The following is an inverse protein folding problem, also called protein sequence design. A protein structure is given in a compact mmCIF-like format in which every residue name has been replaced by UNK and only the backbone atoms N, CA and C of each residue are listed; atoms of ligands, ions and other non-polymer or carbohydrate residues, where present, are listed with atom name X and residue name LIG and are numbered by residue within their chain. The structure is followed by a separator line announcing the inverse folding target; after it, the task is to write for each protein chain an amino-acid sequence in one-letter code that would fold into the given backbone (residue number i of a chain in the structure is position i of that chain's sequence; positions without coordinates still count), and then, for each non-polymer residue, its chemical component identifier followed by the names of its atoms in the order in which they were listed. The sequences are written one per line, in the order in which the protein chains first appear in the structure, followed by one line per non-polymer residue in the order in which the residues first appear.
data_IF_362494464319
#
_entry.id   IF_362494464319
#
_cell.length_a   1.000
_cell.length_b   1.000
_cell.length_c   1.000
_cell.angle_alpha   90.00
_cell.angle_beta   90.00
_cell.angle_gamma   90.00
#
_symmetry.space_group_name_H-M   'P 1'
#
loop_
_entity.id
_entity.type
_entity.pdbx_description
1 polymer ?
#
# COMPACT_ATOMS: atom_id res chain seq x y z
N UNK A 1 6.28 -31.29 -25.84
CA UNK A 1 6.35 -30.85 -24.27
C UNK A 1 6.23 -30.03 -24.08
N UNK A 2 5.50 -28.88 -23.73
CA UNK A 2 5.45 -27.31 -23.29
C UNK A 2 5.62 -27.29 -21.87
N UNK A 3 6.41 -28.36 -20.77
CA UNK A 3 6.15 -28.11 -19.71
C UNK A 3 5.25 -28.36 -18.57
N UNK A 4 5.22 -28.25 -17.16
CA UNK A 4 3.98 -28.02 -16.66
C UNK A 4 3.50 -26.51 -15.95
N UNK A 5 2.74 -26.10 -15.87
CA UNK A 5 2.13 -24.80 -15.39
C UNK A 5 1.47 -25.01 -14.03
N UNK A 6 1.21 -24.16 -13.52
CA UNK A 6 0.57 -23.99 -12.39
C UNK A 6 0.10 -22.40 -12.40
N UNK A 7 -1.11 -22.06 -11.51
CA UNK A 7 -1.43 -20.89 -11.47
C UNK A 7 -1.86 -20.70 -10.17
N UNK A 8 -1.94 -19.57 -9.66
CA UNK A 8 -2.54 -19.15 -8.01
C UNK A 8 -3.28 -18.18 -7.89
N UNK A 9 -4.15 -17.56 -8.01
CA UNK A 9 -4.54 -16.56 -7.13
C UNK A 9 -5.59 -16.43 -6.31
N UNK A 10 -4.95 -15.29 -5.38
CA UNK A 10 -6.07 -15.32 -4.35
C UNK A 10 -6.37 -13.54 -3.99
N UNK A 11 -7.08 -13.18 -4.18
CA UNK A 11 -8.07 -12.19 -3.29
C UNK A 11 -8.69 -12.32 -2.25
N UNK A 12 -8.49 -10.95 -1.23
CA UNK A 12 -8.68 -11.07 0.03
C UNK A 12 -9.30 -9.89 0.28
N UNK A 13 -10.90 -9.30 0.15
CA UNK A 13 -11.55 -8.00 0.65
C UNK A 13 -11.56 -8.27 2.03
N UNK A 14 -11.81 -6.87 2.59
CA UNK A 14 -12.54 -6.55 4.28
C UNK A 14 -13.89 -5.81 3.80
N UNK A 15 -14.41 -6.29 3.94
CA UNK A 15 -16.39 -5.76 4.20
C UNK A 15 -16.48 -4.82 5.21
N UNK A 16 -15.55 -4.83 6.33
CA UNK A 16 -15.76 -3.92 7.15
C UNK A 16 -14.33 -3.94 8.34
N UNK A 17 -13.84 -2.83 8.70
CA UNK A 17 -13.40 -2.21 9.94
C UNK A 17 -13.84 -1.82 10.71
N UNK A 18 -14.44 -2.09 11.82
CA UNK A 18 -15.50 -0.70 13.15
C UNK A 18 -14.02 -1.25 14.37
N UNK A 19 -14.34 0.48 14.85
CA UNK A 19 -13.49 0.40 16.24
C UNK A 19 -14.77 1.54 16.89
N UNK A 20 -15.27 0.87 17.90
CA UNK A 20 -16.10 1.51 18.85
C UNK A 20 -15.65 2.27 19.97
N UNK A 21 -16.12 3.69 20.16
CA UNK A 21 -15.76 4.28 21.58
C UNK A 21 -16.26 3.79 22.41
N UNK A 22 -15.35 4.21 23.66
CA UNK A 22 -15.52 3.38 24.61
C UNK A 22 -14.91 4.45 26.06
N UNK A 23 -16.06 4.49 26.82
CA UNK A 23 -15.58 5.01 28.24
C UNK A 23 -14.94 6.33 28.10
N UNK A 24 -13.70 7.36 28.40
CA UNK A 24 -13.74 8.40 27.92
C UNK A 24 -13.55 8.96 26.96
N UNK A 25 -13.58 8.08 25.52
CA UNK A 25 -13.45 8.49 24.12
C UNK A 25 -14.88 8.89 23.69
N UNK A 26 -15.91 7.72 24.42
CA UNK A 26 -16.90 8.37 23.90
C UNK A 26 -17.62 9.35 24.72
N UNK A 27 -17.10 9.44 26.21
CA UNK A 27 -17.52 11.13 26.85
C UNK A 27 -16.91 12.15 25.99
N UNK A 28 -15.76 11.89 25.76
CA UNK A 28 -15.29 13.16 25.08
C UNK A 28 -15.94 13.51 23.41
N UNK A 29 -16.35 12.21 23.28
CA UNK A 29 -17.13 12.32 21.60
C UNK A 29 -18.39 13.43 21.44
N UNK A 30 -19.09 12.78 23.08
CA UNK A 30 -20.15 13.53 23.47
C UNK A 30 -20.12 14.46 23.77
N UNK A 31 -19.35 14.68 24.34
CA UNK A 31 -18.67 16.56 24.67
C UNK A 31 -18.26 17.23 23.65
N UNK A 32 -17.87 17.29 22.54
CA UNK A 32 -17.85 18.15 21.07
C UNK A 32 -18.79 17.56 20.52
N UNK A 33 -20.02 17.15 20.70
CA UNK A 33 -20.81 17.27 19.75
C UNK A 33 -21.87 18.92 20.20
N UNK A 34 -22.74 18.71 18.78
CA UNK A 34 -23.36 20.27 19.03
C UNK A 34 -23.98 20.10 19.99
N UNK A 35 -24.14 20.80 20.97
CA UNK A 35 -24.42 21.38 22.93
C UNK A 35 -24.06 20.55 24.31
N UNK A 36 -22.72 20.28 23.09
CA UNK A 36 -22.12 19.61 24.25
C UNK A 36 -20.91 20.84 25.08
N UNK A 37 -20.03 20.83 25.95
CA UNK A 37 -19.62 21.33 26.91
C UNK A 37 -18.14 21.64 26.36
N UNK A 38 -17.69 21.23 24.78
CA UNK A 38 -16.44 21.27 24.26
C UNK A 38 -17.26 21.14 22.48
N UNK A 39 -18.46 21.86 22.09
CA UNK A 39 -18.78 22.28 20.88
C UNK A 39 -18.18 22.64 20.10
N UNK A 40 -17.67 22.59 19.29
CA UNK A 40 -16.72 23.36 18.28
C UNK A 40 -15.37 22.66 18.53
N UNK A 41 -14.97 21.95 19.28
CA UNK A 41 -13.56 21.60 19.42
C UNK A 41 -13.85 20.00 18.79
N UNK A 42 -12.18 19.83 18.18
CA UNK A 42 -12.21 18.41 17.46
C UNK A 42 -12.30 17.63 17.99
N UNK A 43 -13.42 16.40 18.04
CA UNK A 43 -14.04 15.25 18.25
C UNK A 43 -12.80 13.91 18.29
N UNK A 44 -12.31 13.11 19.10
CA UNK A 44 -11.31 12.15 19.33
C UNK A 44 -11.31 11.40 17.92
N UNK A 45 -10.73 11.29 17.07
CA UNK A 45 -10.61 10.45 15.59
C UNK A 45 -10.28 9.06 16.05
N UNK A 46 -10.50 8.11 14.52
CA UNK A 46 -9.81 6.90 15.05
C UNK A 46 -11.41 5.68 15.58
N UNK A 47 -12.56 6.27 15.64
CA UNK A 47 -13.91 5.22 15.44
C UNK A 47 -14.62 5.46 14.35
N UNK A 48 -15.74 4.62 14.43
CA UNK A 48 -16.30 4.24 13.29
C UNK A 48 -16.21 3.20 12.47
N UNK A 49 -16.62 2.60 11.38
CA UNK A 49 -15.78 2.19 10.10
C UNK A 49 -14.58 3.06 9.53
N UNK A 50 -13.27 2.25 9.78
CA UNK A 50 -12.25 2.82 9.08
C UNK A 50 -11.38 2.01 7.95
N UNK A 51 -12.32 0.93 7.15
CA UNK A 51 -12.04 0.22 6.47
C UNK A 51 -11.59 1.40 5.07
N UNK A 52 -10.81 1.09 4.35
CA UNK A 52 -10.62 1.88 2.88
C UNK A 52 -9.61 3.03 3.14
N UNK A 53 -9.13 3.42 4.71
CA UNK A 53 -8.53 4.96 5.86
C UNK A 53 -7.74 4.30 6.00
N UNK A 54 -6.30 5.18 6.22
CA UNK A 54 -5.03 5.76 6.42
C UNK A 54 -4.97 5.96 8.34
N UNK A 55 -6.10 5.18 8.71
CA UNK A 55 -6.26 5.58 10.59
C UNK A 55 -6.26 4.32 11.35
N UNK A 56 -5.44 4.08 12.06
CA UNK A 56 -5.44 2.73 13.06
C UNK A 56 -5.00 1.48 12.37
N UNK A 57 -4.88 1.38 10.82
CA UNK A 57 -4.11 0.15 10.43
C UNK A 57 -5.51 -0.17 9.76
N UNK A 58 -5.93 0.34 8.90
CA UNK A 58 -7.54 0.07 8.63
C UNK A 58 -7.02 0.39 7.15
N UNK A 59 -5.97 0.03 6.35
CA UNK A 59 -5.76 0.90 5.18
C UNK A 59 -6.74 0.51 3.93
N UNK A 60 -6.36 -0.74 3.29
CA UNK A 60 -7.01 -0.80 2.41
C UNK A 60 -8.31 -2.54 2.21
N UNK A 61 -9.04 -1.91 1.47
CA UNK A 61 -10.43 -2.72 1.74
C UNK A 61 -9.97 -4.35 0.61
N UNK A 62 -8.99 -4.50 -0.02
CA UNK A 62 -8.75 -5.48 -1.42
C UNK A 62 -6.89 -5.35 -1.08
N UNK A 63 -6.66 -6.71 -1.11
CA UNK A 63 -5.49 -7.01 -1.65
C UNK A 63 -5.68 -8.88 -2.43
N UNK A 64 -4.62 -8.41 -3.53
CA UNK A 64 -4.74 -9.52 -4.51
C UNK A 64 -3.04 -10.16 -4.14
N UNK A 65 -3.00 -11.50 -4.75
CA UNK A 65 -1.56 -12.01 -4.84
C UNK A 65 -1.84 -12.88 -6.18
N UNK A 66 -1.37 -12.99 -6.80
CA UNK A 66 -1.04 -14.12 -7.87
C UNK A 66 0.43 -15.05 -7.91
N UNK A 67 0.23 -15.66 -8.55
CA UNK A 67 1.46 -16.93 -8.29
C UNK A 67 1.34 -17.89 -10.04
N UNK A 68 2.24 -17.77 -11.11
CA UNK A 68 2.54 -18.09 -12.08
C UNK A 68 3.63 -19.20 -12.23
N UNK A 69 3.64 -20.43 -12.11
CA UNK A 69 4.69 -21.13 -11.81
C UNK A 69 4.70 -22.03 -13.57
N UNK A 70 6.20 -22.36 -14.09
CA UNK A 70 6.33 -22.74 -14.93
C UNK A 70 7.45 -24.00 -14.64
N UNK A 71 7.46 -24.91 -15.21
CA UNK A 71 8.67 -25.98 -15.38
C UNK A 71 8.89 -27.21 -16.75
N UNK A 72 10.40 -27.26 -17.00
CA UNK A 72 10.24 -28.12 -18.07
C UNK A 72 12.03 -28.47 -18.18
N UNK A 73 11.83 -29.65 -17.67
CA UNK A 73 13.22 -30.39 -17.51
C UNK A 73 14.06 -29.39 -16.53
N UNK A 74 15.47 -29.32 -16.79
CA UNK A 74 16.03 -28.23 -15.97
C UNK A 74 15.84 -26.93 -15.59
N UNK A 75 14.49 -26.11 -16.19
CA UNK A 75 14.13 -24.91 -16.17
C UNK A 75 12.97 -24.64 -15.35
N UNK A 76 12.85 -24.02 -14.70
CA UNK A 76 11.40 -23.20 -13.50
C UNK A 76 12.10 -22.00 -13.99
N UNK A 77 10.67 -21.03 -14.00
CA UNK A 77 10.28 -20.02 -14.05
C UNK A 77 9.12 -20.21 -12.38
N UNK A 78 8.97 -18.68 -12.19
CA UNK A 78 7.62 -18.48 -11.74
C UNK A 78 7.61 -16.44 -11.53
N UNK A 79 6.56 -16.47 -11.67
CA UNK A 79 6.12 -15.01 -11.58
C UNK A 79 5.05 -15.19 -10.90
N UNK A 80 5.44 -14.33 -10.00
CA UNK A 80 4.50 -13.65 -8.50
C UNK A 80 4.42 -11.88 -8.70
N UNK A 81 2.90 -11.63 -8.35
CA UNK A 81 2.20 -10.20 -8.52
C UNK A 81 1.47 -10.21 -7.06
N UNK A 82 1.68 -8.76 -6.60
CA UNK A 82 1.01 -8.04 -5.27
C UNK A 82 0.07 -6.81 -5.66
N UNK A 83 -0.87 -7.33 -5.57
CA UNK A 83 -2.00 -5.70 -5.54
C UNK A 83 -2.23 -5.42 -4.47
N UNK A 84 -2.24 -4.10 -3.71
CA UNK A 84 -2.65 -3.30 -2.62
C UNK A 84 -3.81 -2.47 -2.93
N UNK A 85 -5.18 -2.98 -2.73
CA UNK A 85 -6.26 -1.46 -3.50
C UNK A 85 -5.72 -0.03 -3.02
N UNK A 86 -6.73 0.33 -3.22
CA UNK A 86 -6.47 2.17 -2.69
C UNK A 86 -7.34 2.28 -1.70
N UNK A 87 -6.89 3.53 -0.85
CA UNK A 87 -7.53 4.00 0.52
C UNK A 87 -7.28 4.96 0.52
N UNK A 88 -7.84 5.42 1.50
CA UNK A 88 -8.12 7.12 2.15
C UNK A 88 -7.60 7.10 3.13
N UNK A 89 -6.38 8.50 2.78
CA UNK A 89 -5.79 9.07 3.79
C UNK A 89 -6.41 10.05 4.50
N UNK A 90 -6.51 9.89 6.04
CA UNK A 90 -7.28 10.58 7.02
C UNK A 90 -6.42 11.72 7.23
N UNK A 91 -6.44 12.95 7.32
CA UNK A 91 -6.23 14.14 8.17
C UNK A 91 -5.74 15.13 6.69
N UNK A 92 -6.02 15.28 5.48
CA UNK A 92 -5.81 15.99 5.07
C UNK A 92 -6.56 16.83 4.47
N UNK A 93 -7.78 16.84 5.60
CA UNK A 93 -9.04 17.40 5.35
C UNK A 93 -9.04 18.82 6.26
N UNK A 94 -7.80 19.45 6.62
CA UNK A 94 -7.50 20.42 7.14
C UNK A 94 -7.07 21.74 5.78
N UNK A 95 -7.69 22.53 6.06
CA UNK A 95 -7.60 23.71 5.28
C UNK A 95 -5.92 24.59 5.14
N UNK A 96 -5.08 24.04 6.38
CA UNK A 96 -3.94 24.05 6.38
C UNK A 96 -3.04 23.57 5.72
N UNK A 97 -3.25 22.25 4.81
CA UNK A 97 -2.45 21.36 4.23
C UNK A 97 -2.82 21.94 2.58
N UNK A 98 -1.61 22.25 2.15
CA UNK A 98 -1.95 22.24 0.91
C UNK A 98 -0.66 21.92 0.46
N UNK A 99 -0.75 20.73 -1.02
CA UNK A 99 0.58 20.46 -1.66
C UNK A 99 0.61 21.30 -2.03
N UNK A 100 1.99 22.23 -1.60
CA UNK A 100 2.47 23.14 -2.72
C UNK A 100 4.11 22.60 -3.83
N UNK A 101 3.43 22.23 -4.77
CA UNK A 101 3.93 21.99 -6.26
C UNK A 101 5.29 22.81 -6.45
N UNK A 102 5.08 24.00 -6.34
CA UNK A 102 6.22 25.21 -6.82
C UNK A 102 7.39 25.00 -5.95
N UNK A 103 7.90 23.75 -5.28
CA UNK A 103 8.98 23.54 -4.63
C UNK A 103 9.46 24.93 -3.47
N UNK A 104 8.91 25.88 -3.33
CA UNK A 104 9.56 27.00 -2.90
C UNK A 104 9.21 27.32 -0.95
N UNK A 105 8.24 26.50 -0.72
CA UNK A 105 8.21 26.23 0.75
C UNK A 105 8.10 25.46 1.47
N UNK A 106 8.52 25.01 2.63
CA UNK A 106 8.94 23.51 3.91
C UNK A 106 7.73 22.82 4.56
N UNK A 107 6.33 23.75 3.72
CA UNK A 107 5.09 23.11 3.44
C UNK A 107 4.58 21.96 2.16
N UNK A 108 5.50 20.99 2.13
CA UNK A 108 4.88 19.86 1.80
C UNK A 108 3.85 19.16 1.19
N UNK A 109 3.12 19.36 2.41
CA UNK A 109 2.02 18.88 2.82
C UNK A 109 0.56 19.85 3.14
N UNK A 110 0.87 20.99 2.44
CA UNK A 110 -0.49 21.98 2.32
C UNK A 110 -1.34 21.24 1.21
N UNK A 111 -2.39 21.05 1.07
CA UNK A 111 -3.24 20.71 -0.15
C UNK A 111 -4.96 21.96 0.25
N UNK A 112 -4.81 22.50 -1.02
CA UNK A 112 -5.96 23.37 -0.84
C UNK A 112 -6.85 22.94 -1.79
N UNK A 113 -7.99 22.76 -1.96
CA UNK A 113 -9.36 23.07 -2.64
C UNK A 113 -9.12 22.09 -4.09
N UNK A 114 -8.40 22.24 -4.77
CA UNK A 114 -9.00 21.43 -6.56
C UNK A 114 -7.38 20.84 -6.66
N UNK A 115 -6.29 21.26 -6.17
CA UNK A 115 -5.78 20.48 -7.10
C UNK A 115 -5.60 18.92 -6.67
N UNK A 116 -5.42 18.75 -8.31
CA UNK A 116 -5.24 17.09 -8.28
C UNK A 116 -3.77 16.42 -8.47
N UNK A 117 -3.37 16.23 -7.82
CA UNK A 117 -1.67 15.56 -8.16
C UNK A 117 -1.28 14.40 -8.26
N UNK A 118 -0.23 13.75 -8.97
CA UNK A 118 -0.14 12.42 -9.70
C UNK A 118 0.17 11.33 -8.50
N UNK A 119 -1.20 10.31 -8.59
CA UNK A 119 -1.13 9.87 -7.25
C UNK A 119 -2.12 10.28 -5.78
N UNK A 120 -2.77 11.21 -6.24
CA UNK A 120 -4.24 11.74 -5.45
C UNK A 120 -4.58 13.10 -5.65
N UNK A 121 -5.97 12.94 -5.02
CA UNK A 121 -7.03 13.78 -5.37
C UNK A 121 -6.68 14.74 -3.92
N UNK A 122 -6.35 16.62 -3.86
CA UNK A 122 -6.92 17.02 -3.02
C UNK A 122 -8.27 17.21 -2.84
N UNK A 123 -8.82 17.17 -1.45
CA UNK A 123 -10.59 17.78 -1.57
C UNK A 123 -10.36 17.76 0.44
N UNK A 124 -11.85 16.86 0.21
CA UNK A 124 -11.92 16.46 2.13
C UNK A 124 -11.46 15.00 2.37
N UNK A 125 -10.80 14.84 1.17
CA UNK A 125 -9.98 13.09 1.51
C UNK A 125 -8.84 12.71 0.49
N UNK A 126 -7.50 12.54 0.73
CA UNK A 126 -6.59 11.96 -0.12
C UNK A 126 -6.28 10.23 -0.49
N UNK A 127 -6.83 10.55 -1.42
CA UNK A 127 -6.98 9.12 -1.99
C UNK A 127 -5.25 8.29 -2.58
N UNK A 128 -4.80 7.65 -1.56
CA UNK A 128 -3.96 6.69 -2.14
C UNK A 128 -3.71 5.84 -2.68
N UNK A 129 -3.65 5.73 -4.25
CA UNK A 129 -3.93 4.57 -5.32
C UNK A 129 -3.41 3.40 -4.92
N UNK A 130 -4.17 2.42 -5.93
CA UNK A 130 -3.60 0.82 -5.47
C UNK A 130 -2.36 0.66 -6.48
N UNK A 131 -1.27 0.25 -5.95
CA UNK A 131 -0.13 -0.49 -6.11
C UNK A 131 -0.02 -1.95 -6.28
N UNK A 132 0.16 -2.56 -7.55
CA UNK A 132 0.49 -3.40 -8.39
C UNK A 132 2.34 -3.66 -8.47
N UNK A 133 2.74 -4.99 -7.51
CA UNK A 133 4.12 -4.90 -8.27
C UNK A 133 3.88 -6.86 -8.75
N UNK A 134 5.22 -6.91 -9.41
CA UNK A 134 5.78 -8.23 -9.96
C UNK A 134 6.94 -8.27 -9.91
N UNK A 135 7.15 -10.02 -9.65
CA UNK A 135 8.49 -10.45 -9.79
C UNK A 135 8.73 -11.72 -10.18
N UNK A 136 9.99 -11.24 -10.99
CA UNK A 136 10.11 -13.17 -11.73
C UNK A 136 11.44 -13.60 -11.65
N UNK A 137 11.16 -15.03 -11.13
CA UNK A 137 12.34 -15.60 -10.75
C UNK A 137 12.49 -16.97 -11.70
N UNK A 138 13.70 -17.07 -12.28
CA UNK A 138 14.05 -18.21 -13.20
C UNK A 138 15.27 -18.68 -12.25
N UNK A 139 14.92 -20.33 -12.71
CA UNK A 139 16.06 -21.02 -12.15
C UNK A 139 16.35 -22.17 -13.51
N UNK A 140 17.77 -22.85 -12.92
CA UNK A 140 18.42 -23.64 -14.14
C UNK A 140 19.37 -24.56 -13.10
N UNK A 141 18.76 -25.76 -13.27
CA UNK A 141 19.84 -27.33 -11.99
C UNK A 141 20.12 -27.51 -13.34
N UNK A 142 21.90 -27.78 -12.83
CA UNK A 142 22.93 -28.30 -13.75
C UNK A 142 23.01 -29.81 -13.18
N UNK A 143 23.57 -30.45 -14.08
CA UNK A 143 23.56 -32.01 -14.06
C UNK A 143 24.80 -32.47 -12.70
N UNK A 144 25.76 -31.20 -12.28
CA UNK A 144 26.45 -31.70 -11.33
C UNK A 144 25.39 -31.08 -9.98
N UNK A 145 24.66 -31.13 -9.94
CA UNK A 145 23.72 -30.60 -8.61
C UNK A 145 23.91 -29.04 -7.96
N UNK A 146 24.35 -28.73 -9.37
CA UNK A 146 24.49 -26.79 -9.15
C UNK A 146 23.13 -26.37 -9.07
N UNK A 147 22.57 -25.14 -8.75
CA UNK A 147 21.70 -24.72 -9.12
C UNK A 147 21.59 -23.14 -9.30
N UNK A 148 21.31 -22.56 -10.19
CA UNK A 148 21.32 -21.05 -9.93
C UNK A 148 19.76 -20.42 -10.95
N UNK A 149 19.78 -19.73 -9.44
CA UNK A 149 18.59 -18.54 -9.73
C UNK A 149 18.67 -17.01 -9.89
N UNK A 150 18.24 -16.29 -10.45
CA UNK A 150 18.24 -15.30 -11.17
C UNK A 150 16.37 -14.73 -10.48
N UNK A 151 16.57 -13.65 -9.78
CA UNK A 151 14.93 -12.99 -9.52
C UNK A 151 15.44 -11.55 -9.66
N UNK A 152 13.79 -11.16 -10.14
CA UNK A 152 13.82 -9.34 -10.79
C UNK A 152 12.72 -9.31 -9.76
N UNK A 153 12.82 -8.07 -8.64
CA UNK A 153 11.94 -8.24 -8.07
C UNK A 153 11.35 -6.66 -8.52
N UNK A 154 10.33 -5.93 -8.61
CA UNK A 154 10.17 -4.76 -9.37
C UNK A 154 9.54 -4.45 -10.78
N UNK A 155 9.45 -5.95 -11.57
CA UNK A 155 9.85 -5.63 -13.10
C UNK A 155 9.74 -4.70 -13.63
N UNK A 156 7.81 -4.20 -13.45
CA UNK A 156 7.87 -2.17 -13.89
C UNK A 156 7.77 -1.18 -13.56
N UNK A 157 9.14 -1.16 -12.21
CA UNK A 157 9.97 -0.72 -11.84
C UNK A 157 8.77 0.62 -10.94
N UNK A 158 7.87 0.04 -10.38
CA UNK A 158 6.59 0.46 -10.28
C UNK A 158 7.23 1.61 -8.54
N UNK A 159 6.84 2.63 -8.56
CA UNK A 159 7.60 3.83 -7.30
C UNK A 159 5.55 3.33 -6.18
N UNK A 160 6.17 4.27 -4.83
CA UNK A 160 5.09 3.89 -4.24
C UNK A 160 4.36 5.13 -4.45
N UNK A 161 2.59 4.81 -4.40
CA UNK A 161 2.11 6.05 -4.26
C UNK A 161 2.42 6.79 -3.62
N UNK A 162 1.72 8.64 -3.77
CA UNK A 162 2.23 9.51 -3.11
C UNK A 162 1.55 9.65 -1.99
N UNK A 163 1.27 9.73 -0.67
CA UNK A 163 0.83 9.98 0.63
C UNK A 163 0.63 10.70 1.41
N UNK A 164 0.41 11.31 2.09
CA UNK A 164 0.56 12.47 3.20
C UNK A 164 1.17 12.17 4.35
N UNK A 165 2.08 11.04 4.30
CA UNK A 165 2.78 10.33 5.68
C UNK A 165 4.34 11.14 5.63
N UNK A 166 4.06 11.70 6.75
CA UNK A 166 5.06 12.52 7.27
C UNK A 166 6.72 12.73 7.15
N UNK A 167 6.70 11.33 6.99
CA UNK A 167 8.61 11.12 6.55
C UNK A 167 8.83 10.72 5.26
N UNK A 168 7.91 10.08 4.20
CA UNK A 168 8.19 9.37 3.21
C UNK A 168 7.58 10.00 1.85
N UNK A 169 6.47 10.57 2.48
CA UNK A 169 5.29 10.87 1.15
C UNK A 169 5.15 9.43 0.75
N UNK A 170 4.77 8.40 1.49
CA UNK A 170 3.86 7.19 0.87
C UNK A 170 3.82 6.80 2.43
N UNK A 171 3.20 5.57 1.90
CA UNK A 171 2.59 5.11 3.42
C UNK A 171 3.45 3.51 3.45
N UNK A 172 4.94 3.35 4.39
CA UNK A 172 5.65 2.55 4.40
C UNK A 172 5.18 1.28 5.00
N UNK A 173 4.43 1.15 5.89
CA UNK A 173 4.04 0.23 6.11
C UNK A 173 3.08 -1.09 4.77
N UNK A 174 2.37 -0.03 4.11
CA UNK A 174 1.69 -0.46 3.41
C UNK A 174 2.48 -0.89 1.59
N UNK A 175 3.05 0.49 1.40
CA UNK A 175 3.84 0.08 0.02
C UNK A 175 5.79 0.29 0.55
N UNK A 176 6.06 -0.02 -0.63
CA UNK A 176 7.44 -0.13 -0.67
C UNK A 176 7.88 0.45 -1.96
N UNK A 177 8.76 1.53 -1.80
CA UNK A 177 9.40 3.06 -3.01
C UNK A 177 10.65 2.31 -3.04
N UNK A 178 11.08 0.99 -3.13
CA UNK A 178 12.31 -0.14 -3.36
C UNK A 178 11.55 0.13 -5.07
N UNK A 179 12.49 0.82 -6.20
CA UNK A 179 12.37 -0.30 -7.55
C UNK A 179 12.53 -1.19 -7.81
N UNK A 180 13.18 -1.17 -8.87
CA UNK A 180 13.85 -2.75 -9.30
C UNK A 180 14.69 -2.95 -8.95
N UNK A 181 14.60 -4.22 -8.81
CA UNK A 181 15.75 -4.88 -8.11
C UNK A 181 16.04 -6.54 -8.25
N UNK A 182 17.41 -6.57 -8.15
CA UNK A 182 17.91 -8.20 -8.56
C UNK A 182 18.78 -9.05 -8.19
N UNK A 183 18.71 -9.91 -7.85
CA UNK A 183 19.23 -10.85 -7.38
C UNK A 183 19.87 -11.95 -7.72
N UNK A 184 20.88 -13.17 -7.69
CA UNK A 184 21.36 -13.80 -8.03
C UNK A 184 21.60 -14.95 -7.08
N UNK A 185 21.15 -16.08 -7.52
CA UNK A 185 21.76 -17.11 -6.60
C UNK A 185 22.29 -18.15 -6.52
N UNK A 186 23.55 -18.80 -6.23
CA UNK A 186 23.78 -19.85 -6.35
C UNK A 186 23.90 -20.84 -5.00
N UNK A 187 23.10 -22.57 -5.49
CA UNK A 187 23.08 -23.11 -4.67
C UNK A 187 23.70 -24.37 -5.26
N UNK A 188 24.82 -25.55 -4.15
CA UNK A 188 24.94 -26.66 -4.65
C UNK A 188 24.67 -27.30 -3.22
N UNK A 189 24.57 -28.69 -3.78
CA UNK A 189 23.89 -30.11 -2.47
C UNK A 189 25.69 -30.38 -2.96
N UNK A 190 26.21 -30.81 -1.68
CA UNK A 190 27.09 -32.20 -1.39
C UNK A 190 26.80 -33.49 -1.36
#
# INVERSE_FOLDING_TARGET
DMGTFSAKFMSVQFDKFEQEAAGVSQQLIDATADGGILAGSTPPSGYGDLLGTYDRRAYYEQKDSMRLSWKKGKWDAFLSGSKIGSFQEVGVTDNAKSVDLSGSSNDIYACSGTNSYSGGTCGDTWTVESMMTLNLTVGYKFKNGLRLRGTVRNIADKRAPLADEYTWAFVGDVHSDYGKSYSLELYKKF
#
